data_IF_552650589130
#
_entry.id   IF_552650589130
#
_cell.length_a   1.000
_cell.length_b   1.000
_cell.length_c   1.000
_cell.angle_alpha   90.00
_cell.angle_beta   90.00
_cell.angle_gamma   90.00
#
_symmetry.space_group_name_H-M   'P 1'
#
loop_
_entity.id
_entity.type
_entity.pdbx_description
1 polymer ?
#
# COMPACT_ATOMS: atom_id res chain seq x y z
N UNK A 1 9.22 -18.12 20.29
CA UNK A 1 9.93 -18.82 19.27
C UNK A 1 10.78 -18.52 18.73
N UNK A 2 12.14 -18.36 18.50
CA UNK A 2 13.60 -17.87 18.01
C UNK A 2 13.26 -17.65 16.48
N UNK A 3 13.36 -16.04 16.60
CA UNK A 3 13.17 -16.04 14.73
C UNK A 3 14.27 -16.55 14.07
N UNK A 4 15.15 -17.45 14.28
CA UNK A 4 15.95 -17.99 13.52
C UNK A 4 15.44 -18.66 12.44
N UNK A 5 14.41 -18.99 12.32
CA UNK A 5 13.43 -19.13 11.24
C UNK A 5 13.74 -18.70 9.93
N UNK A 6 13.66 -17.08 9.78
CA UNK A 6 14.05 -16.15 9.06
C UNK A 6 15.60 -16.47 8.48
N UNK A 7 16.67 -17.19 9.22
CA UNK A 7 17.88 -17.64 8.62
C UNK A 7 17.65 -18.36 8.17
N UNK A 8 17.27 -19.76 8.66
CA UNK A 8 17.62 -20.89 8.62
C UNK A 8 16.41 -22.05 7.72
N UNK A 9 15.04 -20.88 7.28
CA UNK A 9 14.52 -21.73 6.78
C UNK A 9 14.73 -22.04 5.38
N UNK A 10 14.81 -23.23 4.06
CA UNK A 10 14.53 -22.78 2.89
C UNK A 10 13.78 -21.92 1.93
N UNK A 11 14.70 -20.85 1.58
CA UNK A 11 14.18 -19.60 0.68
C UNK A 11 13.08 -19.79 0.04
N UNK A 12 12.40 -20.36 -0.79
CA UNK A 12 11.43 -20.57 -1.27
C UNK A 12 10.25 -20.78 -0.43
N UNK A 13 10.31 -21.73 0.54
CA UNK A 13 9.33 -21.84 1.40
C UNK A 13 9.14 -20.81 2.55
N UNK A 14 9.88 -20.40 2.75
CA UNK A 14 10.17 -19.01 3.85
C UNK A 14 9.02 -18.13 2.92
N UNK A 15 9.76 -17.43 1.74
CA UNK A 15 9.21 -16.13 0.78
C UNK A 15 7.96 -16.70 0.75
N UNK A 16 7.37 -17.90 0.41
CA UNK A 16 5.93 -18.07 0.54
C UNK A 16 5.13 -17.85 1.71
N UNK A 17 5.58 -19.09 2.63
CA UNK A 17 5.10 -18.65 4.02
C UNK A 17 4.52 -17.07 4.36
N UNK A 18 5.78 -16.07 4.17
CA UNK A 18 5.78 -14.79 4.62
C UNK A 18 4.72 -13.91 3.66
N UNK A 19 4.58 -14.45 2.13
CA UNK A 19 4.09 -13.22 1.35
C UNK A 19 2.43 -13.84 1.03
N UNK A 20 2.11 -15.20 1.26
CA UNK A 20 0.61 -15.46 0.67
C UNK A 20 -0.01 -15.15 1.95
N UNK A 21 -0.44 -14.90 3.26
CA UNK A 21 -0.97 -14.31 4.04
C UNK A 21 -0.98 -12.75 4.04
N UNK A 22 -0.13 -12.13 3.09
CA UNK A 22 0.21 -10.95 2.76
C UNK A 22 -0.75 -10.71 1.86
N UNK A 23 -0.56 -11.68 0.31
CA UNK A 23 -1.50 -11.44 -0.93
C UNK A 23 -2.65 -11.67 -0.46
N UNK A 24 -3.56 -12.86 0.42
CA UNK A 24 -4.36 -13.09 0.84
C UNK A 24 -5.66 -11.70 1.88
N UNK A 25 -4.29 -11.36 2.52
CA UNK A 25 -4.79 -10.00 3.30
C UNK A 25 -5.21 -8.94 2.69
N UNK A 26 -4.23 -8.42 1.91
CA UNK A 26 -4.18 -7.11 0.31
C UNK A 26 -5.94 -7.64 -0.57
N UNK A 27 -5.91 -9.10 -0.91
CA UNK A 27 -7.27 -9.61 -1.68
C UNK A 27 -8.26 -8.90 -0.91
N UNK A 28 -8.57 -9.56 0.31
CA UNK A 28 -9.70 -9.14 1.14
C UNK A 28 -9.73 -8.04 1.84
N UNK A 29 -9.16 -7.23 1.94
CA UNK A 29 -8.81 -5.89 2.01
C UNK A 29 -9.09 -4.79 0.69
N UNK A 30 -9.36 -5.42 -0.29
CA UNK A 30 -9.91 -4.96 -1.97
C UNK A 30 -10.90 -5.17 -2.07
N UNK A 31 -11.88 -6.36 -1.39
CA UNK A 31 -12.83 -6.90 -1.38
C UNK A 31 -14.08 -6.33 -0.52
N UNK A 32 -13.56 -6.09 0.63
CA UNK A 32 -14.53 -5.48 1.42
C UNK A 32 -14.54 -4.00 1.20
N UNK A 33 -13.48 -3.14 0.60
CA UNK A 33 -14.36 -2.03 0.26
C UNK A 33 -14.69 -1.71 -1.24
N UNK A 34 -14.64 -2.34 -1.72
CA UNK A 34 -15.82 -2.75 -2.97
C UNK A 34 -17.46 -2.96 -2.59
N UNK A 35 -17.41 -3.98 -0.97
CA UNK A 35 -18.70 -3.88 -0.30
C UNK A 35 -19.18 -3.08 0.21
N UNK A 36 -18.62 -2.32 1.00
CA UNK A 36 -18.79 -1.20 2.07
C UNK A 36 -19.12 0.04 0.48
N UNK A 37 -18.44 0.34 -0.19
CA UNK A 37 -19.49 1.41 -1.53
C UNK A 37 -20.78 0.76 -2.01
N UNK A 38 -20.85 -0.52 -2.23
CA UNK A 38 -22.15 -1.32 -2.52
C UNK A 38 -23.21 -0.88 -1.70
N UNK A 39 -22.61 -1.04 -0.40
CA UNK A 39 -23.89 -0.95 0.33
C UNK A 39 -24.02 0.59 0.58
N UNK A 40 -23.22 1.91 0.94
CA UNK A 40 -23.31 3.24 0.55
C UNK A 40 -23.82 3.76 -0.78
N UNK A 41 -23.73 2.94 -1.90
CA UNK A 41 -24.53 3.15 -3.19
C UNK A 41 -25.65 2.86 -3.30
N UNK A 42 -26.25 2.02 -2.42
CA UNK A 42 -27.67 2.15 -2.49
C UNK A 42 -28.54 2.92 -1.24
N UNK A 43 -28.04 3.59 0.14
CA UNK A 43 -28.40 4.99 0.65
C UNK A 43 -28.83 6.10 -0.97
N UNK A 44 -27.86 6.18 -1.36
CA UNK A 44 -28.36 7.02 -2.11
C UNK A 44 -27.15 7.71 -3.40
N UNK A 45 -26.90 8.37 -4.16
CA UNK A 45 -26.16 8.73 -5.23
C UNK A 45 -25.18 9.78 -4.35
N UNK A 46 -25.81 10.01 -3.63
CA UNK A 46 -25.31 12.03 -2.86
C UNK A 46 -24.12 10.92 -1.92
N UNK A 47 -24.80 10.25 -0.92
CA UNK A 47 -23.99 9.69 -0.18
C UNK A 47 -22.91 9.03 -0.70
N UNK A 48 -23.10 8.72 -2.07
CA UNK A 48 -21.32 7.34 -2.73
C UNK A 48 -21.10 9.14 -3.17
N UNK A 49 -21.42 9.90 -3.11
CA UNK A 49 -20.57 10.87 -4.01
C UNK A 49 -19.42 11.54 -2.47
N UNK A 50 -20.42 11.44 -1.35
CA UNK A 50 -19.71 12.28 -0.29
C UNK A 50 -18.48 11.20 0.26
N UNK A 51 -18.69 9.77 0.18
CA UNK A 51 -17.80 8.75 0.64
C UNK A 51 -16.76 8.69 -0.46
N UNK A 52 -17.15 9.19 -1.66
CA UNK A 52 -16.03 9.53 -2.60
C UNK A 52 -14.72 10.82 -2.72
N UNK A 53 -15.59 11.96 -2.06
CA UNK A 53 -15.33 13.06 -2.10
C UNK A 53 -13.85 12.63 -0.51
N UNK A 54 -14.35 12.40 0.76
CA UNK A 54 -13.93 11.64 1.68
C UNK A 54 -12.73 11.18 1.36
N UNK A 55 -12.69 10.03 0.61
CA UNK A 55 -12.02 8.93 0.23
C UNK A 55 -10.18 9.05 0.27
N UNK A 56 -9.86 10.43 -0.36
CA UNK A 56 -8.34 10.91 -0.73
C UNK A 56 -8.03 11.39 0.76
N UNK A 57 -8.93 11.53 2.05
CA UNK A 57 -8.28 11.89 3.43
C UNK A 57 -7.93 10.68 3.81
N UNK A 58 -8.73 9.81 4.01
CA UNK A 58 -8.69 8.13 4.33
C UNK A 58 -7.12 7.39 3.46
N UNK A 59 -6.96 7.89 2.52
CA UNK A 59 -5.96 7.39 1.65
C UNK A 59 -4.74 8.08 2.11
N UNK A 60 -4.32 9.31 2.49
CA UNK A 60 -3.50 10.15 3.39
C UNK A 60 -3.48 9.71 4.44
N UNK A 61 -4.50 9.30 5.58
CA UNK A 61 -4.28 8.88 6.76
C UNK A 61 -3.58 7.24 6.18
N UNK A 62 -3.99 6.66 5.60
CA UNK A 62 -3.52 5.45 5.94
C UNK A 62 -2.28 5.33 4.97
N UNK A 63 -1.74 6.36 4.19
CA UNK A 63 -0.76 6.31 3.49
C UNK A 63 0.78 6.87 4.70
N UNK A 64 0.55 7.83 5.60
CA UNK A 64 1.17 8.56 6.07
C UNK A 64 1.12 6.99 7.75
N UNK A 65 0.49 6.13 8.10
CA UNK A 65 0.66 5.27 9.12
C UNK A 65 1.02 3.94 8.11
N UNK A 66 0.93 3.83 6.88
CA UNK A 66 2.22 2.42 6.49
C UNK A 66 3.03 2.73 6.30
N UNK A 67 3.36 4.18 5.59
CA UNK A 67 4.54 4.46 4.96
C UNK A 67 5.33 4.38 6.57
N UNK A 68 4.84 5.16 7.22
CA UNK A 68 5.87 5.00 8.65
C UNK A 68 6.04 3.91 9.45
N UNK A 69 5.16 3.15 9.02
CA UNK A 69 5.16 1.69 9.60
C UNK A 69 6.29 0.59 8.70
N UNK A 70 6.25 0.97 7.87
CA UNK A 70 7.51 0.25 6.67
C UNK A 70 8.87 0.76 7.43
N UNK A 71 9.26 2.36 7.53
CA UNK A 71 10.31 2.59 8.26
C UNK A 71 10.38 1.91 10.26
N UNK A 72 10.17 1.46 10.36
CA UNK A 72 9.87 0.96 11.80
C UNK A 72 10.30 -0.71 11.70
N UNK A 73 9.21 -1.17 10.83
CA UNK A 73 9.50 -2.48 10.44
C UNK A 73 11.00 -2.79 9.89
N UNK A 74 11.65 -2.08 9.06
CA UNK A 74 12.59 -2.48 8.34
C UNK A 74 13.38 -2.17 9.33
N UNK A 75 13.71 -1.36 10.39
CA UNK A 75 14.53 -1.32 11.37
C UNK A 75 14.42 -1.79 12.50
N UNK A 76 13.23 -2.60 12.81
CA UNK A 76 12.98 -3.46 13.84
C UNK A 76 13.62 -4.69 13.69
N UNK A 77 13.15 -5.34 12.20
CA UNK A 77 13.58 -5.92 11.93
C UNK A 77 15.32 -6.47 11.31
N UNK A 78 16.03 -5.67 11.40
CA UNK A 78 17.28 -5.52 10.76
C UNK A 78 18.00 -5.39 12.37
N UNK A 79 17.62 -4.90 13.33
CA UNK A 79 18.20 -4.93 14.60
C UNK A 79 18.24 -6.19 15.19
N UNK A 80 16.96 -6.82 15.51
CA UNK A 80 16.80 -8.70 15.28
C UNK A 80 17.75 -9.28 14.74
N UNK A 81 18.25 -9.34 13.66
CA UNK A 81 18.94 -9.75 12.42
C UNK A 81 20.36 -9.11 13.25
N UNK A 82 20.55 -8.40 13.49
CA UNK A 82 22.10 -8.35 14.39
C UNK A 82 21.95 -8.50 15.81
N UNK A 83 20.70 -9.06 16.19
CA UNK A 83 21.35 -9.28 17.85
C UNK A 83 21.48 -8.37 19.12
N UNK A 84 20.41 -6.86 18.31
CA UNK A 84 20.69 -6.04 18.89
C UNK A 84 19.20 -5.90 19.54
N UNK A 85 18.90 -6.41 20.60
CA UNK A 85 17.58 -6.23 21.17
C UNK A 85 16.90 -4.98 21.68
N UNK A 86 18.05 -4.46 22.45
CA UNK A 86 17.74 -3.37 23.11
C UNK A 86 17.03 -2.45 22.29
N UNK A 87 17.99 -2.39 20.86
CA UNK A 87 17.42 -1.51 19.72
C UNK A 87 16.73 -1.59 18.87
N UNK A 88 16.24 -2.54 18.62
CA UNK A 88 14.76 -3.38 18.06
C UNK A 88 13.67 -3.30 19.03
N UNK A 89 13.66 -3.68 20.43
CA UNK A 89 13.29 -2.68 21.65
C UNK A 89 12.63 -1.04 22.01
N UNK A 90 13.36 -0.51 21.26
CA UNK A 90 13.92 1.32 21.23
C UNK A 90 13.19 1.20 19.86
N UNK A 91 12.89 1.09 18.92
CA UNK A 91 12.57 1.25 17.91
C UNK A 91 10.99 1.23 17.74
N UNK A 92 10.77 -0.09 17.81
CA UNK A 92 9.09 -0.39 18.41
C UNK A 92 8.59 0.42 19.82
N UNK A 93 8.92 0.64 20.13
CA UNK A 93 8.84 1.60 21.44
C UNK A 93 8.74 3.42 21.19
N UNK A 94 9.57 3.94 20.37
CA UNK A 94 9.37 4.90 20.21
C UNK A 94 8.49 5.19 18.94
N UNK A 95 8.48 4.18 18.26
CA UNK A 95 7.72 4.06 16.72
C UNK A 95 6.17 4.10 16.97
N UNK A 96 5.81 3.15 18.48
CA UNK A 96 4.31 3.13 19.04
C UNK A 96 4.59 4.51 19.54
N UNK A 97 4.47 5.46 19.80
CA UNK A 97 4.41 6.58 20.49
C UNK A 97 4.38 7.65 19.61
N UNK A 98 4.93 7.68 18.53
CA UNK A 98 4.67 8.04 17.60
C UNK A 98 3.94 8.33 16.64
N UNK A 99 3.50 6.88 16.65
CA UNK A 99 2.45 6.53 15.95
C UNK A 99 1.49 6.60 16.59
N UNK A 100 0.80 6.83 17.87
CA UNK A 100 0.05 7.56 18.52
C UNK A 100 -0.45 8.98 18.43
N UNK A 101 0.74 9.65 18.14
CA UNK A 101 1.09 10.97 17.99
C UNK A 101 0.59 11.25 16.71
N UNK A 102 0.77 10.62 15.62
CA UNK A 102 0.72 10.69 13.91
C UNK A 102 -1.31 10.44 14.18
N UNK A 103 -1.37 9.67 14.20
CA UNK A 103 -2.70 9.00 14.87
C UNK A 103 -3.46 10.34 15.69
N UNK A 104 -3.76 11.07 16.36
CA UNK A 104 -3.94 12.29 17.28
C UNK A 104 -3.86 13.76 16.08
N UNK A 105 -2.85 13.52 15.40
CA UNK A 105 -2.32 14.78 14.55
C UNK A 105 -3.21 14.47 13.41
N UNK A 106 -3.39 13.15 12.86
CA UNK A 106 -4.26 13.09 11.83
C UNK A 106 -5.74 13.26 12.42
N UNK A 107 -6.19 12.83 13.01
CA UNK A 107 -7.83 12.95 13.36
C UNK A 107 -8.19 14.27 13.58
N UNK A 108 -7.40 15.24 14.16
CA UNK A 108 -7.74 17.06 14.44
C UNK A 108 -7.24 17.56 13.26
N UNK A 109 -6.36 17.42 12.34
CA UNK A 109 -6.29 17.53 11.27
C UNK A 109 -7.48 17.43 10.46
N UNK A 110 -8.24 15.98 10.32
CA UNK A 110 -8.77 15.66 9.59
C UNK A 110 -10.54 16.23 9.92
N UNK A 111 -10.56 16.44 11.35
CA UNK A 111 -11.76 17.34 12.40
C UNK A 111 -11.77 18.04 11.60
N UNK A 112 -10.75 19.25 11.80
CA UNK A 112 -10.71 20.56 11.41
C UNK A 112 -10.80 20.50 10.09
N UNK A 113 -10.33 19.98 8.82
CA UNK A 113 -9.88 20.43 7.47
C UNK A 113 -11.36 19.99 6.71
N UNK A 114 -11.44 18.56 7.21
CA UNK A 114 -12.47 18.02 5.88
C UNK A 114 -13.82 18.82 6.14
N UNK A 115 -14.77 19.67 6.69
CA UNK A 115 -15.40 20.33 5.96
C UNK A 115 -14.82 21.63 4.62
N UNK A 116 -14.19 22.50 5.05
CA UNK A 116 -13.27 22.85 4.29
C UNK A 116 -12.92 22.23 3.21
N UNK A 117 -12.57 20.97 3.16
CA UNK A 117 -11.88 20.41 1.80
C UNK A 117 -13.03 20.05 0.98
N UNK A 118 -14.38 19.40 1.61
CA UNK A 118 -15.22 18.89 1.29
C UNK A 118 -15.63 19.68 0.37
N UNK A 119 -16.05 21.65 0.86
CA UNK A 119 -16.80 22.25 0.37
C UNK A 119 -16.21 22.63 -0.51
N UNK A 120 -14.47 22.87 -1.26
CA UNK A 120 -13.90 22.62 -2.16
C UNK A 120 -14.62 22.02 -3.45
N UNK A 121 -15.56 20.72 -2.82
CA UNK A 121 -15.80 19.92 -4.62
C UNK A 121 -17.17 20.15 -4.62
N UNK A 122 -17.76 20.53 -4.11
CA UNK A 122 -19.44 20.51 -3.71
C UNK A 122 -20.39 21.77 -3.23
N UNK A 123 -20.96 22.14 -4.12
CA UNK A 123 -21.83 23.05 -3.52
C UNK A 123 -23.22 22.55 -2.86
N UNK A 124 -23.28 21.31 -3.47
CA UNK A 124 -24.94 20.56 -2.80
C UNK A 124 -24.41 20.61 -1.28
N UNK A 125 -25.22 21.24 -0.47
CA UNK A 125 -25.85 21.16 0.44
C UNK A 125 -26.03 19.69 1.62
N UNK A 126 -26.47 18.99 1.16
CA UNK A 126 -26.66 17.64 1.57
C UNK A 126 -25.30 16.82 1.57
N UNK A 127 -24.44 16.51 0.28
CA UNK A 127 -23.68 15.86 -0.43
C UNK A 127 -22.29 16.10 0.85
N UNK A 128 -22.26 17.74 1.25
CA UNK A 128 -21.34 18.28 2.41
C UNK A 128 -21.97 17.79 3.22
N UNK A 129 -23.25 17.54 4.13
CA UNK A 129 -23.72 17.70 5.33
C UNK A 129 -22.92 16.09 5.57
N UNK A 130 -23.21 15.20 4.58
CA UNK A 130 -23.45 13.46 4.52
C UNK A 130 -21.54 13.76 4.42
N UNK A 131 -20.81 14.47 3.83
CA UNK A 131 -19.70 14.08 3.44
C UNK A 131 -18.54 14.45 5.11
N UNK A 132 -18.89 15.94 5.82
CA UNK A 132 -18.29 16.59 6.91
C UNK A 132 -18.96 14.79 7.96
N UNK A 133 -20.10 15.08 7.95
CA UNK A 133 -20.72 13.29 8.97
C UNK A 133 -20.09 12.51 8.90
N UNK A 134 -19.43 11.64 7.58
CA UNK A 134 -19.05 10.47 7.16
C UNK A 134 -17.67 10.83 7.84
N UNK A 135 -16.53 11.89 7.41
CA UNK A 135 -15.49 12.08 7.63
C UNK A 135 -15.31 12.40 9.31
N UNK A 136 -15.77 12.99 9.96
CA UNK A 136 -15.83 13.30 11.23
C UNK A 136 -16.40 11.59 12.13
N UNK A 137 -16.90 11.45 11.85
CA UNK A 137 -16.88 9.97 12.68
C UNK A 137 -15.92 8.71 12.15
N UNK A 138 -15.46 8.50 11.00
CA UNK A 138 -14.48 7.86 10.50
C UNK A 138 -13.08 8.34 11.09
N UNK A 139 -12.78 9.63 11.30
CA UNK A 139 -11.77 10.00 11.83
C UNK A 139 -11.37 10.02 13.43
N UNK A 140 -12.82 9.85 14.11
CA UNK A 140 -12.34 9.30 15.27
C UNK A 140 -11.72 8.10 15.85
N UNK A 141 -12.02 7.34 14.63
CA UNK A 141 -10.92 5.87 14.38
C UNK A 141 -9.61 6.46 13.98
N UNK A 142 -9.43 7.08 13.55
CA UNK A 142 -7.94 7.29 13.19
C UNK A 142 -6.73 6.93 14.49
N UNK A 143 -6.60 7.30 15.28
CA UNK A 143 -5.67 6.85 16.46
C UNK A 143 -5.71 4.92 16.64
N UNK A 144 -6.90 4.68 16.59
CA UNK A 144 -6.48 3.22 17.08
C UNK A 144 -6.20 2.71 15.25
N UNK A 145 -6.36 3.05 14.33
CA UNK A 145 -6.58 2.54 13.15
C UNK A 145 -5.25 2.67 12.91
N UNK A 146 -4.37 3.79 12.97
CA UNK A 146 -2.97 4.02 13.41
C UNK A 146 -1.86 2.98 14.21
N UNK A 147 -2.43 2.70 15.49
CA UNK A 147 -1.97 1.80 16.11
C UNK A 147 -2.24 1.06 16.04
N UNK A 148 -3.14 0.28 14.97
CA UNK A 148 -3.13 -1.24 14.73
C UNK A 148 -2.36 -1.55 13.42
N UNK A 149 -2.41 -0.69 12.73
CA UNK A 149 -1.28 -0.67 11.43
C UNK A 149 0.15 -1.14 12.31
N UNK A 150 0.50 0.17 13.39
CA UNK A 150 1.86 -0.18 14.22
C UNK A 150 1.59 -1.31 14.48
N UNK A 151 0.86 -2.07 15.33
CA UNK A 151 1.02 -3.97 15.33
C UNK A 151 1.04 -4.50 14.66
N UNK A 152 0.56 -4.36 13.21
CA UNK A 152 1.05 -5.12 12.11
C UNK A 152 2.00 -4.75 11.53
N UNK A 153 2.71 -4.03 11.77
CA UNK A 153 3.87 -4.05 11.51
C UNK A 153 5.11 -4.84 12.20
N UNK A 154 4.81 -4.29 13.82
CA UNK A 154 5.84 -5.18 14.69
C UNK A 154 5.48 -6.77 14.25
N UNK A 155 4.41 -7.19 14.21
CA UNK A 155 4.24 -8.80 14.40
C UNK A 155 4.98 -8.86 12.60
N UNK A 156 4.81 -8.49 11.75
CA UNK A 156 5.40 -8.33 10.56
C UNK A 156 6.46 -8.20 10.58
N UNK A 157 7.51 -7.87 11.26
CA UNK A 157 9.04 -7.51 11.52
C UNK A 157 9.89 -9.10 12.37
N UNK A 158 8.72 -9.61 12.88
CA UNK A 158 9.00 -10.75 13.81
C UNK A 158 8.91 -11.73 12.81
N UNK A 159 8.41 -11.56 11.48
CA UNK A 159 7.81 -12.66 10.49
C UNK A 159 6.64 -13.46 10.55
N UNK A 160 5.70 -12.75 11.69
CA UNK A 160 4.40 -13.48 12.34
C UNK A 160 3.55 -13.20 10.82
N UNK A 161 3.36 -12.90 9.89
CA UNK A 161 2.24 -13.03 9.11
C UNK A 161 0.90 -12.79 9.06
N UNK A 162 1.00 -14.69 9.30
CA UNK A 162 -0.39 -15.01 9.38
C UNK A 162 -1.18 -14.54 10.76
N UNK A 163 -0.85 -13.76 11.86
CA UNK A 163 -1.36 -12.76 12.56
C UNK A 163 -1.61 -11.53 11.86
N UNK A 164 -1.01 -10.91 11.44
CA UNK A 164 -1.30 -9.54 10.51
C UNK A 164 -2.72 -10.08 9.84
N UNK A 165 -2.28 -11.40 8.83
CA UNK A 165 -3.22 -11.60 7.93
C UNK A 165 -4.31 -11.81 8.85
N UNK A 166 -4.90 -12.77 9.91
CA UNK A 166 -6.09 -12.82 10.51
C UNK A 166 -6.80 -11.86 11.51
N UNK A 167 -5.65 -10.60 12.02
CA UNK A 167 -5.95 -9.38 12.46
C UNK A 167 -7.21 -9.05 11.46
N UNK A 168 -6.40 -8.73 10.57
CA UNK A 168 -7.04 -7.97 9.00
C UNK A 168 -8.12 -8.45 8.36
N UNK A 169 -8.52 -9.50 8.23
CA UNK A 169 -9.42 -10.87 8.27
C UNK A 169 -10.66 -10.70 9.35
N UNK A 170 -10.11 -10.42 10.63
CA UNK A 170 -11.12 -10.35 11.30
C UNK A 170 -11.92 -8.83 10.98
N UNK A 171 -11.49 -7.85 10.72
CA UNK A 171 -11.85 -6.33 11.17
C UNK A 171 -12.59 -6.26 9.63
N UNK A 172 -11.93 -6.92 8.35
CA UNK A 172 -12.75 -6.55 7.11
C UNK A 172 -14.03 -7.33 7.35
N UNK A 173 -14.59 -8.86 8.07
CA UNK A 173 -15.11 -9.55 7.83
C UNK A 173 -16.29 -9.06 8.90
N UNK A 174 -15.83 -8.01 10.09
CA UNK A 174 -16.80 -7.23 10.86
C UNK A 174 -17.32 -6.08 10.05
N UNK A 175 -16.96 -5.26 9.85
CA UNK A 175 -16.93 -4.00 8.28
C UNK A 175 -18.19 -4.88 7.53
N UNK A 176 -18.09 -5.77 6.69
CA UNK A 176 -18.59 -6.31 6.06
C UNK A 176 -20.27 -6.48 6.54
N UNK A 177 -20.45 -7.29 8.19
CA UNK A 177 -21.25 -7.25 8.38
C UNK A 177 -22.32 -6.23 8.80
N UNK A 178 -21.28 -5.49 9.80
CA UNK A 178 -21.82 -4.17 10.63
C UNK A 178 -22.19 -3.44 9.51
N UNK A 179 -21.52 -3.29 8.12
CA UNK A 179 -22.21 -2.15 7.10
C UNK A 179 -24.07 -2.35 6.83
N UNK A 180 -24.54 -2.93 6.61
CA UNK A 180 -25.70 -3.75 6.29
C UNK A 180 -26.61 -2.98 7.74
N UNK A 181 -26.29 -3.87 8.85
CA UNK A 181 -27.21 -3.54 9.92
C UNK A 181 -26.89 -1.94 10.62
N UNK A 182 -25.85 -1.52 10.21
CA UNK A 182 -25.87 -0.12 10.45
C UNK A 182 -26.64 0.72 9.90
N UNK A 183 -26.49 0.67 8.05
CA UNK A 183 -26.91 1.59 7.25
C UNK A 183 -28.26 1.17 7.30
N UNK A 184 -28.95 0.09 7.29
CA UNK A 184 -30.29 -0.14 6.89
C UNK A 184 -31.32 -0.43 7.96
N UNK A 185 -30.49 -0.55 9.17
CA UNK A 185 -30.87 -0.36 10.65
C UNK A 185 -32.23 -1.84 10.38
N UNK A 186 -30.83 -3.45 10.51
CA UNK A 186 -31.81 -4.28 10.68
C UNK A 186 -31.41 -5.19 11.87
N UNK A 187 -32.74 -5.79 12.74
CA UNK A 187 -32.55 -6.38 13.70
C UNK A 187 -33.04 -4.64 14.87
N UNK A 188 -31.58 -5.31 15.46
CA UNK A 188 -31.78 -4.02 17.06
C UNK A 188 -31.15 -2.93 16.76
N UNK A 189 -30.44 -2.56 15.55
CA UNK A 189 -29.51 -1.69 15.44
C UNK A 189 -30.68 -0.75 14.71
N UNK A 190 -30.54 0.73 14.86
CA UNK A 190 -31.43 1.61 14.08
C UNK A 190 -30.74 2.07 12.93
N UNK A 191 -31.57 2.61 12.25
CA UNK A 191 -30.75 2.99 10.65
C UNK A 191 -30.72 3.94 10.76
N UNK A 192 -29.10 4.21 10.47
CA UNK A 192 -27.90 5.20 10.39
C UNK A 192 -27.40 5.76 9.54
N UNK A 193 -27.76 4.54 8.58
CA UNK A 193 -27.24 5.29 6.32
C UNK A 193 -26.03 5.86 6.81
N UNK A 194 -25.43 6.64 6.12
CA UNK A 194 -23.94 7.19 5.73
C UNK A 194 -23.21 7.23 7.43
N UNK A 195 -23.88 7.34 8.06
CA UNK A 195 -23.45 7.51 9.51
C UNK A 195 -22.85 6.06 10.16
N UNK A 196 -23.67 5.33 9.95
CA UNK A 196 -23.79 3.74 9.87
C UNK A 196 -22.61 2.91 8.89
N UNK A 197 -22.55 3.23 7.68
CA UNK A 197 -21.07 3.27 7.05
C UNK A 197 -20.09 3.57 7.82
N UNK A 198 -19.89 5.06 7.97
CA UNK A 198 -18.74 5.10 8.91
C UNK A 198 -18.41 4.42 10.31
N UNK A 199 -19.10 4.16 10.70
CA UNK A 199 -18.98 3.46 12.01
C UNK A 199 -18.45 2.19 11.74
N UNK A 200 -19.40 1.45 11.09
CA UNK A 200 -18.75 0.35 10.94
C UNK A 200 -17.33 0.03 9.96
N UNK A 201 -17.06 0.71 9.50
CA UNK A 201 -15.41 1.09 9.09
C UNK A 201 -14.53 1.46 10.48
N UNK A 202 -15.26 2.17 11.10
CA UNK A 202 -14.33 2.29 12.18
C UNK A 202 -14.28 1.20 13.22
N UNK A 203 -15.54 0.81 13.20
CA UNK A 203 -15.13 -0.64 14.30
C UNK A 203 -14.11 -1.72 13.58
N UNK A 204 -14.23 -1.48 12.13
CA UNK A 204 -13.66 -2.63 11.67
C UNK A 204 -12.22 -2.71 11.64
N UNK A 205 -11.82 -0.79 11.70
CA UNK A 205 -10.56 -0.72 12.00
C UNK A 205 -10.07 -1.10 13.46
N UNK A 206 -11.21 -0.83 14.48
CA UNK A 206 -10.19 -1.48 15.83
C UNK A 206 -10.55 -2.64 16.48
N UNK A 207 -11.17 -3.45 15.65
CA UNK A 207 -11.44 -5.04 15.58
C UNK A 207 -9.77 -5.48 15.44
N UNK A 208 -9.22 -5.26 14.39
CA UNK A 208 -7.91 -5.49 14.65
C UNK A 208 -6.68 -5.17 15.29
N UNK A 209 -6.73 -4.06 15.73
CA UNK A 209 -5.75 -3.61 17.22
C UNK A 209 -6.72 -4.43 17.93
N UNK A 210 -7.87 -4.98 18.33
CA UNK A 210 -8.23 -5.63 19.88
C UNK A 210 -7.45 -7.05 19.63
N UNK A 211 -7.42 -7.60 18.67
CA UNK A 211 -6.88 -8.64 17.71
C UNK A 211 -5.59 -9.38 18.33
N UNK A 212 -4.63 -7.74 17.94
CA UNK A 212 -3.54 -7.58 17.85
C UNK A 212 -2.93 -7.61 19.58
N UNK A 213 -3.76 -6.60 20.08
CA UNK A 213 -3.27 -6.81 21.52
C UNK A 213 -3.71 -8.14 22.64
N UNK A 214 -4.91 -8.76 22.01
CA UNK A 214 -5.02 -9.77 22.60
C UNK A 214 -3.66 -10.81 22.59
N UNK A 215 -3.46 -10.92 20.94
CA UNK A 215 -2.26 -12.15 20.62
C UNK A 215 -1.41 -11.41 21.39
N UNK A 216 -0.90 -10.30 21.56
CA UNK A 216 0.34 -9.81 22.14
C UNK A 216 0.70 -10.05 23.48
N UNK A 217 -0.43 -10.28 24.20
CA UNK A 217 -0.71 -10.71 25.84
C UNK A 217 -0.64 -12.23 25.95
N UNK A 218 -1.14 -12.88 24.88
CA UNK A 218 -1.49 -14.73 24.75
C UNK A 218 0.05 -14.75 24.83
N UNK A 219 0.43 -14.68 23.52
CA UNK A 219 1.81 -15.08 22.95
C UNK A 219 2.65 -14.21 21.98
N UNK A 220 3.71 -13.73 23.54
CA UNK A 220 4.41 -12.40 23.40
C UNK A 220 5.38 -12.33 22.32
N UNK A 221 5.50 -11.77 22.08
CA UNK A 221 6.59 -11.28 20.80
C UNK A 221 8.01 -11.19 21.53
N UNK A 222 8.96 -11.37 20.31
CA UNK A 222 10.47 -11.18 21.20
C UNK A 222 10.75 -9.68 21.27
N UNK A 223 9.64 -8.68 20.49
CA UNK A 223 10.02 -7.42 20.65
C UNK A 223 9.13 -6.90 22.10
N UNK A 224 9.67 -6.06 22.99
CA UNK A 224 9.45 -5.75 24.38
C UNK A 224 8.89 -4.18 23.98
N UNK A 225 8.20 -3.60 24.64
CA UNK A 225 8.11 -2.11 25.02
C UNK A 225 8.77 -1.74 26.25
N UNK A 226 9.59 -0.81 26.08
CA UNK A 226 10.24 -0.68 27.82
C UNK A 226 10.87 1.19 27.72
N UNK A 227 9.81 1.49 28.82
CA UNK A 227 9.67 2.75 29.24
C UNK A 227 11.15 3.29 29.73
N UNK A 228 12.13 4.19 28.78
CA UNK A 228 13.24 4.50 29.90
C UNK A 228 13.57 5.98 28.38
N UNK A 229 14.19 6.69 29.63
CA UNK A 229 14.79 8.34 29.18
C UNK A 229 15.14 8.28 27.72
N UNK A 230 15.96 7.32 27.33
CA UNK A 230 16.97 7.23 25.91
C UNK A 230 16.03 6.64 24.60
N UNK A 231 14.69 6.19 24.92
CA UNK A 231 13.99 5.52 23.48
C UNK A 231 13.87 6.30 22.84
N UNK A 232 13.69 7.87 22.51
CA UNK A 232 13.63 8.58 21.22
C UNK A 232 15.84 9.38 21.22
N UNK A 233 16.17 7.77 20.61
CA UNK A 233 17.71 8.47 19.85
C UNK A 233 17.14 8.77 18.58
N UNK A 234 18.03 9.79 18.49
CA UNK A 234 17.67 10.65 17.44
C UNK A 234 18.14 9.99 16.33
N UNK A 235 19.06 9.15 16.23
CA UNK A 235 19.73 7.98 14.67
C UNK A 235 18.17 7.35 14.86
N UNK A 236 17.81 6.42 15.44
CA UNK A 236 16.73 5.53 15.61
C UNK A 236 15.60 6.05 14.80
N UNK A 237 15.16 7.48 15.38
CA UNK A 237 13.75 8.23 14.76
C UNK A 237 14.03 8.52 13.17
N UNK A 238 15.60 9.15 12.84
CA UNK A 238 15.62 9.21 11.74
C UNK A 238 15.44 8.15 11.01
N UNK A 239 16.49 6.68 11.17
CA UNK A 239 15.72 5.79 10.30
C UNK A 239 14.74 5.22 10.11
N UNK A 240 13.63 5.21 10.75
CA UNK A 240 12.18 5.06 10.89
C UNK A 240 11.78 5.87 9.67
N UNK A 241 12.52 7.44 10.00
CA UNK A 241 11.37 8.57 9.44
C UNK A 241 12.11 8.68 7.59
N UNK A 242 13.42 7.96 7.75
CA UNK A 242 14.54 7.96 6.52
C UNK A 242 14.11 6.93 5.38
N UNK A 243 13.01 6.13 5.91
CA UNK A 243 12.07 5.14 4.84
C UNK A 243 10.98 5.35 5.11
N UNK A 244 10.11 5.96 6.17
CA UNK A 244 8.92 6.06 6.39
C UNK A 244 8.46 7.48 5.76
N UNK A 245 9.03 8.34 5.52
CA UNK A 245 8.40 9.56 4.76
C UNK A 245 8.58 8.73 3.14
N UNK A 246 9.79 8.48 2.56
CA UNK A 246 9.53 7.82 1.09
C UNK A 246 8.73 6.79 0.90
N UNK A 247 8.08 6.35 1.58
CA UNK A 247 7.49 5.24 1.43
C UNK A 247 5.85 5.69 1.49
N UNK A 248 5.74 6.98 2.32
CA UNK A 248 4.87 7.15 2.35
C UNK A 248 4.10 8.09 1.06
N UNK A 249 5.02 8.99 0.20
CA UNK A 249 5.34 9.28 -0.77
C UNK A 249 5.08 8.36 -1.89
N UNK A 250 5.70 7.01 -2.06
CA UNK A 250 5.49 6.18 -2.69
C UNK A 250 4.16 6.07 -2.92
N UNK A 251 3.20 5.93 -1.91
CA UNK A 251 1.70 5.11 -2.04
C UNK A 251 0.87 6.39 -2.50
N UNK A 252 1.36 7.75 -2.58
CA UNK A 252 0.69 9.26 -3.13
C UNK A 252 1.33 9.22 -4.91
N UNK A 253 1.98 8.77 -4.82
CA UNK A 253 2.73 9.08 -6.21
C UNK A 253 1.78 8.96 -7.01
N UNK A 254 0.84 7.55 -7.20
CA UNK A 254 -0.02 6.77 -8.03
C UNK A 254 -1.51 7.80 -8.47
N UNK A 255 -1.54 8.18 -7.42
CA UNK A 255 -3.14 8.89 -7.60
C UNK A 255 -2.71 10.35 -8.04
N UNK A 256 -1.23 10.82 -8.00
CA UNK A 256 -1.08 12.47 -8.61
C UNK A 256 -0.67 11.77 -10.02
N UNK A 257 -0.13 10.97 -10.57
CA UNK A 257 0.15 10.58 -11.83
C UNK A 257 -1.33 10.17 -12.59
N UNK A 258 -2.07 9.23 -11.99
CA UNK A 258 -3.59 8.94 -12.36
C UNK A 258 -4.28 10.33 -12.97
N UNK A 259 -4.28 11.56 -12.01
CA UNK A 259 -4.80 12.96 -11.86
C UNK A 259 -4.36 13.53 -13.50
N UNK A 260 -2.81 13.65 -13.50
CA UNK A 260 -1.96 14.30 -14.51
C UNK A 260 -2.26 13.32 -16.13
N UNK A 261 -2.46 12.12 -16.14
CA UNK A 261 -2.96 11.49 -17.24
C UNK A 261 -4.44 11.79 -17.54
N UNK A 262 -5.33 11.60 -16.56
CA UNK A 262 -6.57 12.18 -16.86
C UNK A 262 -6.65 13.16 -17.51
N UNK A 263 -6.36 14.53 -17.01
CA UNK A 263 -5.91 16.00 -17.88
C UNK A 263 -5.33 15.55 -19.43
N UNK A 264 -4.13 14.68 -19.68
CA UNK A 264 -3.73 14.60 -20.78
C UNK A 264 -4.54 13.97 -21.70
N UNK A 265 -5.25 12.85 -21.09
CA UNK A 265 -6.14 12.19 -21.94
C UNK A 265 -7.42 12.63 -22.13
N UNK A 266 -8.04 13.59 -21.43
CA UNK A 266 -9.52 14.26 -21.85
C UNK A 266 -9.49 15.54 -22.79
N UNK A 267 -7.91 15.35 -23.15
CA UNK A 267 -7.93 16.68 -24.36
C UNK A 267 -8.17 16.16 -25.67
N UNK A 268 -8.20 14.84 -25.97
CA UNK A 268 -8.28 13.48 -26.63
C UNK A 268 -9.55 12.92 -26.72
N UNK A 269 -9.83 12.70 -25.86
CA UNK A 269 -11.34 11.79 -25.91
C UNK A 269 -11.62 11.15 -24.16
N UNK A 270 -13.34 12.13 -23.81
CA UNK A 270 -13.38 11.10 -22.86
C UNK A 270 -13.34 9.60 -22.65
N UNK A 271 -13.75 9.14 -23.92
CA UNK A 271 -13.44 7.19 -24.05
C UNK A 271 -12.40 7.09 -23.39
N UNK A 272 -11.28 8.03 -23.85
CA UNK A 272 -9.81 7.35 -22.90
C UNK A 272 -9.95 7.86 -21.56
N UNK A 273 -10.50 8.70 -21.10
CA UNK A 273 -10.22 8.71 -19.14
C UNK A 273 -10.69 7.80 -19.20
N UNK A 274 -11.94 7.47 -19.30
CA UNK A 274 -12.99 6.14 -18.82
C UNK A 274 -11.96 4.58 -19.03
N UNK A 275 -11.36 4.34 -20.31
CA UNK A 275 -10.50 3.30 -20.34
C UNK A 275 -9.32 3.88 -19.82
N UNK A 276 -8.80 4.70 -18.93
CA UNK A 276 -7.63 4.65 -18.46
C UNK A 276 -8.27 4.36 -16.86
N UNK A 277 -9.24 4.71 -16.48
CA UNK A 277 -10.27 4.09 -15.24
C UNK A 277 -10.22 2.76 -14.80
N UNK A 278 -10.88 2.10 -15.94
CA UNK A 278 -11.57 0.56 -16.11
C UNK A 278 -9.80 -0.16 -16.04
N UNK A 279 -8.59 0.49 -16.74
CA UNK A 279 -7.39 -0.25 -16.66
C UNK A 279 -6.69 -0.23 -15.40
N UNK A 280 -6.78 0.92 -14.44
CA UNK A 280 -6.61 1.20 -13.12
C UNK A 280 -7.60 0.11 -12.27
N UNK A 281 -8.38 -0.65 -12.16
CA UNK A 281 -8.94 -1.23 -11.81
C UNK A 281 -8.56 -2.13 -12.20
N UNK A 282 -8.38 -3.03 -13.34
CA UNK A 282 -7.54 -4.69 -13.79
C UNK A 282 -6.09 -4.19 -13.25
N UNK A 283 -5.41 -3.68 -13.09
CA UNK A 283 -4.01 -3.40 -12.60
C UNK A 283 -3.92 -3.44 -11.27
N UNK A 284 -5.05 -3.39 -10.28
CA UNK A 284 -5.10 -3.46 -8.86
C UNK A 284 -5.11 -4.97 -8.89
N UNK A 285 -5.65 -5.48 -9.24
CA UNK A 285 -6.08 -7.08 -9.04
C UNK A 285 -4.55 -7.60 -9.40
N UNK A 286 -3.83 -7.20 -10.33
CA UNK A 286 -2.32 -7.84 -10.93
C UNK A 286 -1.39 -7.39 -9.83
N UNK A 287 -1.39 -6.12 -9.12
CA UNK A 287 -0.43 -5.42 -8.98
C UNK A 287 -1.09 -6.28 -6.97
N UNK A 288 -2.27 -6.71 -6.51
CA UNK A 288 -2.11 -6.65 -5.45
C UNK A 288 -1.47 -7.94 -5.07
N UNK A 289 -1.26 -8.61 -5.56
CA UNK A 289 -0.01 -9.90 -5.45
C UNK A 289 1.30 -9.70 -5.23
N UNK A 290 1.84 -9.04 -6.45
CA UNK A 290 3.55 -8.62 -6.58
C UNK A 290 3.51 -7.42 -5.23
N UNK A 291 2.53 -6.60 -4.46
CA UNK A 291 2.74 -5.70 -3.64
C UNK A 291 2.59 -6.72 -2.28
N UNK A 292 1.58 -7.77 -2.07
CA UNK A 292 1.58 -9.23 -1.32
C UNK A 292 3.27 -9.50 -0.87
N UNK A 293 3.87 -10.02 -1.85
CA UNK A 293 5.10 -10.64 -2.06
C UNK A 293 6.11 -9.23 -1.60
N UNK A 294 5.80 -8.15 -1.90
CA UNK A 294 6.98 -7.21 -1.66
C UNK A 294 6.72 -6.99 0.06
N UNK A 295 5.77 -6.80 0.56
CA UNK A 295 4.97 -6.97 1.79
C UNK A 295 6.02 -8.24 2.81
N UNK A 296 5.73 -9.44 1.89
CA UNK A 296 6.20 -10.35 2.87
C UNK A 296 7.30 -10.22 2.87
N UNK A 297 8.54 -10.55 1.95
CA UNK A 297 10.21 -10.31 1.67
C UNK A 297 10.69 -9.26 2.39
N UNK A 298 9.70 -7.82 2.60
CA UNK A 298 10.63 -6.80 3.40
C UNK A 298 11.57 -7.29 4.52
N UNK A 299 10.75 -7.70 5.97
CA UNK A 299 11.14 -7.98 7.30
C UNK A 299 12.31 -9.29 6.63
N UNK A 300 12.15 -10.08 6.08
CA UNK A 300 12.89 -11.14 6.01
C UNK A 300 14.20 -10.89 5.20
N UNK A 301 14.07 -10.25 4.57
CA UNK A 301 15.44 -9.11 3.69
C UNK A 301 15.88 -8.32 4.72
N UNK A 302 15.53 -7.42 5.74
CA UNK A 302 15.87 -6.67 6.75
C UNK A 302 16.22 -7.30 7.85
N UNK A 303 16.32 -8.59 8.20
CA UNK A 303 16.23 -9.71 9.19
C UNK A 303 18.00 -10.03 8.51
N UNK A 304 17.54 -10.57 7.75
CA UNK A 304 19.50 -11.17 6.95
C UNK A 304 19.88 -10.68 6.60
N UNK A 305 19.65 -9.11 5.94
CA UNK A 305 20.94 -7.99 5.83
C UNK A 305 21.06 -7.41 7.90
N UNK A 306 20.49 -7.39 8.20
CA UNK A 306 21.03 -7.52 9.66
C UNK A 306 21.90 -8.32 10.09
N UNK A 307 21.34 -9.90 9.98
CA UNK A 307 22.80 -10.74 10.59
C UNK A 307 23.77 -11.11 9.58
N UNK A 308 24.03 -9.85 8.48
CA UNK A 308 25.00 -10.27 7.59
C UNK A 308 24.79 -11.01 6.11
N UNK A 309 23.71 -11.70 6.57
CA UNK A 309 23.59 -13.00 5.46
C UNK A 309 23.51 -12.69 3.85
N UNK A 310 24.37 -11.82 3.13
CA UNK A 310 24.26 -10.91 1.75
C UNK A 310 23.73 -12.13 1.27
N UNK A 311 24.38 -12.95 0.89
CA UNK A 311 24.22 -14.15 0.42
C UNK A 311 22.83 -14.72 0.20
N UNK A 312 21.81 -14.57 1.29
CA UNK A 312 20.67 -15.25 1.42
C UNK A 312 19.66 -14.03 1.05
N UNK A 313 20.16 -12.84 1.24
CA UNK A 313 19.24 -11.67 0.88
C UNK A 313 19.80 -11.90 -0.64
N UNK A 314 20.67 -11.55 -1.18
CA UNK A 314 20.03 -12.10 -3.14
C UNK A 314 19.54 -13.45 -3.35
N UNK A 315 19.40 -14.19 -2.53
CA UNK A 315 18.51 -15.47 -2.83
C UNK A 315 17.16 -14.94 -2.56
N UNK A 316 16.68 -14.62 -1.99
CA UNK A 316 15.45 -14.31 -1.20
C UNK A 316 14.74 -13.30 -2.57
N UNK A 317 15.87 -11.95 -2.23
CA UNK A 317 15.29 -11.18 -3.73
C UNK A 317 14.97 -11.82 -4.84
N UNK A 318 15.76 -12.42 -5.89
CA UNK A 318 16.22 -13.31 -6.63
C UNK A 318 14.71 -14.40 -6.66
N UNK A 319 14.57 -15.06 -6.09
CA UNK A 319 12.89 -15.86 -5.78
C UNK A 319 11.88 -14.74 -5.64
N UNK A 320 11.58 -13.88 -5.09
CA UNK A 320 10.83 -12.89 -4.98
C UNK A 320 10.65 -12.23 -6.30
N UNK A 321 11.66 -11.92 -7.30
CA UNK A 321 11.69 -11.23 -8.44
C UNK A 321 11.24 -11.93 -9.29
N UNK A 322 11.77 -13.57 -9.00
CA UNK A 322 11.18 -14.68 -9.81
C UNK A 322 9.36 -15.01 -10.22
N UNK A 323 9.18 -14.93 -8.96
CA UNK A 323 7.81 -14.67 -8.46
C UNK A 323 7.10 -13.84 -8.89
N UNK A 324 7.22 -12.54 -8.58
CA UNK A 324 6.53 -11.19 -9.02
C UNK A 324 6.30 -11.30 -10.58
N UNK A 325 7.40 -11.45 -11.58
CA UNK A 325 7.89 -11.53 -13.38
C UNK A 325 6.80 -12.57 -13.87
N UNK A 326 6.72 -13.97 -12.86
CA UNK A 326 5.81 -15.06 -13.16
C UNK A 326 4.21 -14.24 -13.23
N UNK A 327 3.96 -13.52 -12.01
CA UNK A 327 2.73 -13.91 -11.93
C UNK A 327 2.19 -12.27 -12.68
N UNK A 328 3.22 -11.91 -13.21
CA UNK A 328 3.21 -10.17 -14.28
C UNK A 328 3.04 -10.61 -15.26
N UNK A 329 3.54 -11.86 -15.69
CA UNK A 329 3.64 -12.32 -17.14
C UNK A 329 2.51 -13.37 -16.93
N UNK A 330 1.68 -13.89 -16.40
CA UNK A 330 0.63 -14.61 -16.29
C UNK A 330 -0.91 -13.27 -16.69
N UNK A 331 -0.48 -12.27 -15.43
CA UNK A 331 -1.70 -10.90 -16.06
C UNK A 331 -0.84 -10.03 -17.83
N UNK A 332 0.05 -10.24 -18.15
CA UNK A 332 -0.37 -9.93 -19.04
C UNK A 332 -0.29 -10.80 -20.37
N UNK A 333 -0.27 -12.20 -20.11
CA UNK A 333 -0.86 -13.20 -21.21
C UNK A 333 -2.33 -13.12 -21.14
N UNK A 334 -3.57 -13.19 -20.14
CA UNK A 334 -4.53 -12.63 -19.41
C UNK A 334 -4.97 -11.30 -20.68
N UNK A 335 -4.36 -10.40 -19.86
CA UNK A 335 -4.92 -9.19 -20.40
C UNK A 335 -4.33 -8.90 -22.09
N UNK A 336 -3.50 -9.69 -22.87
CA UNK A 336 -3.50 -9.67 -24.23
C UNK A 336 -4.54 -10.62 -24.90
N UNK A 337 -4.48 -11.46 -24.53
CA UNK A 337 -5.46 -12.47 -24.95
C UNK A 337 -7.32 -12.26 -24.86
N UNK A 338 -7.52 -11.30 -23.15
CA UNK A 338 -8.73 -11.40 -23.16
C UNK A 338 -9.15 -9.74 -23.27
N UNK A 339 -8.42 -9.20 -23.59
CA UNK A 339 -8.64 -7.10 -23.83
C UNK A 339 -10.11 -6.87 -23.81
N UNK A 340 -10.55 -7.35 -24.94
CA UNK A 340 -11.95 -7.08 -25.16
C UNK A 340 -12.79 -7.28 -24.45
N UNK A 341 -12.78 -8.66 -23.72
CA UNK A 341 -13.99 -9.59 -22.58
C UNK A 341 -13.82 -8.77 -21.16
N UNK A 342 -11.83 -8.55 -20.87
CA UNK A 342 -12.17 -7.05 -19.58
C UNK A 342 -12.58 -5.82 -19.59
N UNK A 343 -12.44 -5.10 -20.58
CA UNK A 343 -13.11 -3.90 -20.67
C UNK A 343 -14.50 -4.09 -21.08
N UNK A 344 -15.02 -5.11 -21.67
CA UNK A 344 -16.29 -5.22 -21.92
C UNK A 344 -17.08 -5.39 -20.41
N UNK A 345 -16.69 -6.04 -19.22
CA UNK A 345 -16.97 -6.15 -18.07
C UNK A 345 -17.90 -4.81 -17.40
N UNK A 346 -16.73 -3.64 -18.12
CA UNK A 346 -17.53 -2.12 -17.22
C UNK A 346 -17.99 -1.20 -18.13
N UNK A 347 -18.07 -1.54 -19.86
CA UNK A 347 -18.84 -0.57 -20.57
C UNK A 347 -19.45 -1.38 -21.85
N UNK A 348 -20.63 -1.13 -22.34
CA UNK A 348 -20.83 -1.40 -23.99
C UNK A 348 -21.04 -1.21 -25.19
N UNK A 349 -20.11 0.26 -24.48
CA UNK A 349 -19.60 0.60 -26.06
C UNK A 349 -18.67 -0.09 -26.87
N UNK A 350 -19.22 0.05 -28.15
CA UNK A 350 -18.37 -1.07 -28.70
C UNK A 350 -16.89 -0.03 -29.35
N UNK A 351 -16.84 1.41 -29.51
CA UNK A 351 -15.89 1.82 -29.74
C UNK A 351 -14.80 1.85 -28.21
N UNK A 352 -15.37 2.02 -26.99
CA UNK A 352 -14.49 2.19 -26.23
C UNK A 352 -14.50 0.64 -25.75
N UNK A 353 -14.52 -0.48 -26.03
CA UNK A 353 -13.98 -1.45 -26.11
C UNK A 353 -12.90 -1.77 -27.00
N UNK A 354 -13.05 -1.38 -28.41
CA UNK A 354 -12.11 -1.68 -29.11
C UNK A 354 -10.86 -0.82 -28.66
N UNK A 355 -11.05 0.68 -28.23
CA UNK A 355 -10.04 1.17 -28.17
C UNK A 355 -9.73 1.47 -26.87
N UNK A 356 -9.80 0.33 -25.76
CA UNK A 356 -9.58 -0.17 -24.14
C UNK A 356 -8.95 -1.19 -24.37
N UNK A 357 -9.05 -2.17 -25.61
CA UNK A 357 -8.76 -3.50 -25.83
C UNK A 357 -7.03 -3.11 -26.37
N UNK A 358 -7.17 -1.87 -26.98
CA UNK A 358 -5.70 -1.94 -27.85
C UNK A 358 -4.91 -0.88 -27.15
N UNK A 359 -5.30 0.22 -25.28
CA UNK A 359 -5.04 0.69 -24.73
C UNK A 359 -4.05 -0.73 -23.90
N UNK A 360 -5.24 -1.68 -23.33
CA UNK A 360 -4.51 -2.54 -22.23
C UNK A 360 -3.57 -3.40 -22.92
N UNK A 361 -3.94 -4.06 -23.93
CA UNK A 361 -2.48 -4.45 -25.03
C UNK A 361 -1.22 -3.88 -25.19
N UNK A 362 -1.52 -2.38 -25.01
CA UNK A 362 0.09 -1.76 -25.32
C UNK A 362 0.53 -1.59 -23.58
N UNK A 363 -0.05 -1.25 -22.69
CA UNK A 363 0.18 -0.84 -21.39
C UNK A 363 0.51 -2.53 -20.41
N UNK A 364 0.14 -3.72 -21.20
CA UNK A 364 0.44 -5.37 -20.18
C UNK A 364 1.65 -5.38 -20.60
N UNK A 365 2.54 -4.64 -22.10
CA UNK A 365 3.57 -5.19 -22.38
C UNK A 365 4.76 -4.35 -21.23
N UNK A 366 4.31 -3.61 -20.29
CA UNK A 366 5.33 -3.34 -19.43
C UNK A 366 5.14 -3.86 -18.19
N UNK A 367 4.10 -4.55 -17.95
CA UNK A 367 3.71 -5.77 -16.78
C UNK A 367 5.39 -6.47 -16.06
N UNK A 368 5.79 -7.18 -16.88
CA UNK A 368 6.84 -8.17 -16.80
C UNK A 368 8.37 -7.13 -16.15
N UNK A 369 8.28 -5.86 -17.22
CA UNK A 369 9.54 -5.00 -16.81
C UNK A 369 9.38 -4.52 -15.55
N UNK A 370 7.82 -4.22 -14.89
CA UNK A 370 7.64 -3.37 -13.89
C UNK A 370 7.77 -4.17 -12.78
N UNK A 371 8.18 -5.96 -12.55
CA UNK A 371 8.29 -7.07 -11.94
C UNK A 371 10.33 -6.59 -11.21
N UNK A 372 10.90 -5.98 -12.03
CA UNK A 372 12.20 -5.33 -11.84
C UNK A 372 11.69 -4.03 -10.72
N UNK A 373 11.31 -3.36 -11.17
CA UNK A 373 11.23 -2.04 -10.39
C UNK A 373 10.54 -1.83 -8.93
N UNK A 374 9.48 -2.88 -9.35
CA UNK A 374 9.00 -2.94 -8.05
C UNK A 374 9.54 -3.89 -7.08
N UNK A 375 10.22 -4.82 -7.33
CA UNK A 375 10.69 -5.42 -6.08
C UNK A 375 12.33 -4.94 -5.94
N UNK A 376 12.44 -4.17 -6.54
CA UNK A 376 13.92 -3.65 -6.19
C UNK A 376 13.35 -2.63 -5.55
N UNK A 377 12.77 -1.56 -5.48
CA UNK A 377 11.99 -0.94 -4.97
C UNK A 377 11.67 -1.41 -3.12
N UNK A 378 10.65 -2.20 -3.04
CA UNK A 378 10.67 -2.91 -1.99
C UNK A 378 11.49 -3.32 -1.25
N UNK A 379 12.98 -4.01 -1.97
CA UNK A 379 13.88 -4.37 -1.51
C UNK A 379 14.99 -2.95 -0.97
N UNK A 380 15.21 -2.35 -1.56
CA UNK A 380 15.48 -0.75 -0.78
C UNK A 380 15.43 -0.17 0.34
N UNK A 381 13.77 -0.44 0.61
CA UNK A 381 13.05 0.13 1.57
C UNK A 381 13.51 -0.97 2.65
N UNK A 382 13.35 -2.05 2.29
CA UNK A 382 13.99 -3.33 3.65
C UNK A 382 15.31 -2.54 3.92
N UNK A 383 16.17 -2.80 3.27
CA UNK A 383 17.61 -2.31 3.29
C UNK A 383 17.75 -0.57 4.02
N UNK A 384 16.67 -0.09 4.35
CA UNK A 384 16.84 1.18 4.76
C UNK A 384 17.74 2.23 3.84
N UNK A 385 17.25 2.10 2.90
CA UNK A 385 17.41 2.89 1.48
C UNK A 385 16.27 3.76 1.10
N UNK A 386 15.25 3.74 1.76
CA UNK A 386 13.75 4.60 1.44
C UNK A 386 13.89 5.93 0.18
N UNK A 387 14.50 7.08 0.34
CA UNK A 387 15.17 7.74 -0.86
C UNK A 387 15.32 7.46 -1.97
N UNK A 388 16.17 6.19 -1.99
CA UNK A 388 16.63 5.44 -3.65
C UNK A 388 15.51 4.84 -4.11
N UNK A 389 14.06 4.34 -3.01
CA UNK A 389 12.82 4.00 -3.32
C UNK A 389 12.18 5.11 -3.86
N UNK A 390 12.24 6.25 -3.40
CA UNK A 390 11.19 7.39 -3.91
C UNK A 390 12.10 7.21 -5.35
N UNK A 391 13.34 7.81 -5.40
CA UNK A 391 13.62 8.27 -6.76
C UNK A 391 13.31 7.60 -7.82
N UNK A 392 13.28 5.93 -7.74
CA UNK A 392 12.60 5.44 -8.55
C UNK A 392 11.24 5.82 -8.44
N UNK A 393 10.36 5.80 -7.81
CA UNK A 393 9.15 5.92 -7.91
C UNK A 393 8.90 7.40 -8.65
N UNK A 394 9.61 8.64 -8.32
CA UNK A 394 9.30 9.84 -8.71
C UNK A 394 9.56 10.09 -10.27
N UNK A 395 10.81 8.83 -10.68
CA UNK A 395 11.28 8.67 -12.10
C UNK A 395 10.42 8.23 -13.29
N UNK A 396 9.44 7.01 -12.39
CA UNK A 396 8.37 6.16 -13.01
C UNK A 396 7.21 7.23 -12.87
N UNK A 397 6.45 7.70 -12.16
CA UNK A 397 5.28 8.50 -11.98
C UNK A 397 5.15 9.86 -12.72
N UNK A 398 6.04 10.46 -12.49
CA UNK A 398 6.56 11.59 -12.28
C UNK A 398 7.22 12.31 -13.93
N UNK A 399 8.41 11.96 -13.67
CA UNK A 399 9.31 12.31 -14.26
C UNK A 399 9.86 11.83 -16.19
N UNK A 400 9.04 10.43 -15.94
CA UNK A 400 9.30 9.69 -17.50
C UNK A 400 7.71 9.28 -18.10
N UNK A 401 7.15 9.17 -16.98
CA UNK A 401 5.25 8.49 -17.54
C UNK A 401 4.79 9.80 -17.76
N UNK A 402 4.76 11.22 -17.39
CA UNK A 402 3.73 12.37 -17.49
C UNK A 402 4.18 13.16 -18.74
N UNK A 403 5.36 13.38 -19.03
CA UNK A 403 6.45 14.11 -20.35
C UNK A 403 6.02 13.06 -21.52
N UNK A 404 5.98 11.83 -20.98
CA UNK A 404 6.39 10.77 -22.59
C UNK A 404 4.84 10.75 -22.96
N UNK A 405 3.58 10.69 -21.79
CA UNK A 405 2.39 11.18 -22.02
C UNK A 405 1.93 12.43 -23.15
N UNK A 406 2.47 13.20 -22.49
CA UNK A 406 2.33 14.57 -23.10
C UNK A 406 3.01 14.57 -24.75
N UNK A 407 4.47 14.40 -24.91
CA UNK A 407 5.33 14.18 -25.96
C UNK A 407 4.65 13.28 -27.08
N UNK A 408 3.89 11.86 -26.77
CA UNK A 408 3.61 11.12 -27.77
C UNK A 408 1.89 11.11 -28.05
N UNK A 409 0.92 12.01 -27.08
CA UNK A 409 0.15 12.54 -27.33
C UNK A 409 -0.08 13.51 -28.04
N UNK A 410 0.76 14.58 -28.45
CA UNK A 410 1.18 15.55 -29.61
C UNK A 410 1.59 15.09 -30.79
N UNK A 411 2.69 14.15 -30.76
CA UNK A 411 3.43 14.06 -31.79
C UNK A 411 2.24 13.16 -32.85
N UNK A 412 1.94 11.79 -32.08
CA UNK A 412 1.65 10.57 -32.78
C UNK A 412 0.14 10.71 -32.14
N UNK A 413 -0.88 11.30 -31.73
CA UNK A 413 -2.34 11.07 -30.80
C UNK A 413 -2.51 10.65 -29.79
N UNK A 414 -3.86 10.61 -29.71
CA UNK A 414 -3.99 10.24 -28.00
C UNK A 414 -4.08 8.67 -28.10
N UNK A 415 -4.10 7.52 -28.84
CA UNK A 415 -3.98 6.12 -28.78
C UNK A 415 -2.52 6.26 -28.25
N UNK A 416 -1.45 7.09 -28.60
CA UNK A 416 0.15 6.71 -28.28
C UNK A 416 0.27 6.89 -27.11
N UNK A 417 -0.59 7.30 -26.26
CA UNK A 417 -0.07 7.92 -25.10
C UNK A 417 -0.03 6.68 -24.17
N UNK A 418 -0.79 5.69 -24.78
CA UNK A 418 -0.55 4.16 -23.65
C UNK A 418 0.81 3.78 -24.08
N UNK A 419 1.66 4.09 -24.91
CA UNK A 419 2.91 3.70 -24.38
C UNK A 419 4.07 3.99 -23.33
N UNK A 420 3.64 5.42 -23.04
CA UNK A 420 4.06 5.97 -21.82
C UNK A 420 4.60 4.88 -20.71
N UNK A 421 3.56 3.97 -20.12
CA UNK A 421 3.22 2.85 -19.16
C UNK A 421 5.09 2.45 -19.78
N UNK A 422 5.10 1.37 -20.74
CA UNK A 422 5.71 0.20 -20.82
C UNK A 422 7.39 1.36 -20.63
N UNK A 423 7.54 2.79 -21.32
CA UNK A 423 8.75 2.96 -21.88
C UNK A 423 9.00 3.27 -20.22
N UNK A 424 8.15 3.83 -19.52
CA UNK A 424 8.46 4.30 -17.68
C UNK A 424 8.85 3.47 -17.38
N UNK A 425 8.28 2.15 -17.57
CA UNK A 425 8.53 0.80 -16.50
C UNK A 425 10.20 0.51 -17.32
N UNK A 426 9.85 0.45 -18.35
CA UNK A 426 12.15 0.21 -19.02
C UNK A 426 13.02 1.02 -18.48
N UNK A 427 12.47 2.39 -18.05
CA UNK A 427 13.91 3.35 -17.61
C UNK A 427 13.73 3.25 -16.08
N UNK A 428 12.47 3.19 -15.29
CA UNK A 428 12.74 2.82 -13.89
C UNK A 428 13.49 1.21 -13.68
N UNK A 429 13.40 0.23 -14.39
CA UNK A 429 13.99 -1.13 -13.90
C UNK A 429 15.44 -0.90 -14.24
N UNK A 430 15.69 -0.14 -15.39
CA UNK A 430 17.08 0.19 -16.26
C UNK A 430 17.94 0.98 -14.77
N UNK A 431 17.15 2.07 -14.54
CA UNK A 431 17.95 3.14 -13.32
C UNK A 431 17.75 2.17 -11.67
N UNK A 432 16.73 1.35 -11.48
CA UNK A 432 16.64 0.25 -10.62
C UNK A 432 18.25 -0.72 -10.60
N UNK A 433 18.52 -1.50 -11.95
CA UNK A 433 19.03 -2.07 -11.79
C UNK A 433 20.98 -1.42 -11.38
N UNK A 434 21.00 -0.21 -12.13
CA UNK A 434 21.88 0.29 -11.69
C UNK A 434 22.59 1.00 -10.94
N UNK A 435 21.48 1.33 -9.77
CA UNK A 435 21.20 2.39 -8.40
C UNK A 435 21.90 0.78 -7.70
N UNK A 436 21.57 -0.93 -7.74
CA UNK A 436 21.93 -2.10 -7.52
C UNK A 436 23.29 -2.46 -7.79
N UNK A 437 23.69 -2.07 -9.12
CA UNK A 437 24.62 -2.39 -9.45
C UNK A 437 26.01 -1.75 -8.80
N UNK A 438 25.46 -0.29 -8.83
CA UNK A 438 26.87 0.50 -8.08
C UNK A 438 26.50 0.86 -6.83
N UNK A 439 25.99 0.44 -6.15
CA UNK A 439 26.07 0.26 -4.70
C UNK A 439 24.86 -1.20 -3.98
N UNK A 440 25.99 -2.40 -4.56
CA UNK A 440 26.01 -3.81 -4.51
C UNK A 440 25.24 -4.21 -3.46
N UNK A 441 24.46 -4.41 -2.36
CA UNK A 441 23.87 -4.68 -0.72
C UNK A 441 24.07 -6.61 -1.08
N UNK A 442 24.92 -7.05 -1.88
CA UNK A 442 24.98 -8.61 -1.92
C UNK A 442 26.37 -8.97 -2.09
N UNK A 443 27.59 -7.92 -1.60
CA UNK A 443 28.84 -8.05 -1.88
C UNK A 443 29.32 -7.65 -0.11
N UNK A 444 30.02 -8.73 0.57
CA UNK A 444 30.52 -8.59 1.87
C UNK A 444 31.94 -7.68 1.81
N UNK A 445 31.47 -6.04 1.82
CA UNK A 445 32.41 -5.57 2.06
C UNK A 445 32.78 -5.10 3.57
N UNK A 446 33.75 -5.75 3.98
CA UNK A 446 34.61 -5.63 5.41
C UNK A 446 34.38 -4.06 6.03
N UNK A 447 33.59 -3.46 6.12
CA UNK A 447 32.90 -2.30 6.65
C UNK A 447 31.58 -2.45 7.73
N UNK A 448 31.74 -2.18 8.49
CA UNK A 448 30.56 -2.19 9.95
C UNK A 448 29.13 -1.66 9.10
N UNK A 449 28.56 -1.51 8.38
CA UNK A 449 27.82 -0.82 7.89
C UNK A 449 26.74 -0.60 8.83
N UNK A 450 26.52 0.36 9.55
CA UNK A 450 25.42 1.00 10.31
C UNK A 450 24.83 1.12 9.15
N UNK A 451 22.77 1.23 9.21
CA UNK A 451 22.09 1.68 8.18
C UNK A 451 22.55 3.08 8.08
N UNK A 452 22.45 2.96 6.73
CA UNK A 452 22.36 5.14 6.50
C UNK A 452 21.68 5.85 7.56
#
# INVERSE_FOLDING_TARGET
MEQTFMKEKKILPLVLSMSLPMMLSMLVNSLYNIVDSYFVAQISEQAMTALSLVYPLQLLETAIAVGFGIGMNAAAAYYLGAKEQQRADDIVTSGLILSLWHGVILMAAALLFAPVFVSLFTENEKILADGVKYSNLVFVFAVPNVIAITFEKIFQAEGRMKVSMFSMLCGCVANIILDPLLIFGIGIFPKMGIEGAAIATGIGQVIPLIVYLFIFIKHPVALHFHWHKKVFQKRLVGQMYGVGIPATLNLALPSFMITALNGILAVYSASYVLVLGIYYKLQTFIYLSANGIVQGIRPIISYNYGAGERGRVKRIFITALIMIASIMFVGMLICLGFAGNLIGLFTKNSLTILDGAQAVRIICMGFVISAVSVTISGMLEALGRGVESLILSLLRYVVVIIPAAFVLGKLFGGAAVWHCFWIAETIASLTAIFLIYRRSPFTQTCRKNKLP
#
